data_IF_488643741704
#
_entry.id   IF_488643741704
#
_cell.length_a   1.000
_cell.length_b   1.000
_cell.length_c   1.000
_cell.angle_alpha   90.00
_cell.angle_beta   90.00
_cell.angle_gamma   90.00
#
_symmetry.space_group_name_H-M   'P 1'
#
loop_
_entity.id
_entity.type
_entity.pdbx_description
1 polymer ?
#
# COMPACT_ATOMS: atom_id res chain seq x y z
N UNK A 1 -12.78 -16.13 -14.00
CA UNK A 1 -12.46 -14.54 -14.45
C UNK A 1 -11.81 -14.59 -13.18
N UNK A 2 -12.90 -13.87 -11.93
CA UNK A 2 -12.10 -13.73 -10.67
C UNK A 2 -10.70 -14.21 -10.17
N UNK A 3 -10.82 -15.08 -9.94
CA UNK A 3 -9.17 -16.01 -10.06
C UNK A 3 -8.09 -16.04 -10.65
N UNK A 4 -8.45 -15.55 -12.22
CA UNK A 4 -7.62 -15.08 -12.79
C UNK A 4 -6.90 -13.78 -12.77
N UNK A 5 -8.14 -12.57 -12.19
CA UNK A 5 -7.54 -11.12 -11.73
C UNK A 5 -7.05 -11.46 -10.52
N UNK A 6 -7.04 -12.07 -9.34
CA UNK A 6 -6.23 -12.21 -7.89
C UNK A 6 -4.83 -12.59 -8.40
N UNK A 7 -4.95 -13.16 -9.08
CA UNK A 7 -3.42 -14.32 -9.36
C UNK A 7 -2.76 -12.56 -10.15
N UNK A 8 -2.83 -12.62 -11.25
CA UNK A 8 -2.22 -11.97 -11.69
C UNK A 8 -1.66 -10.14 -10.38
N UNK A 9 -2.90 -9.84 -10.27
CA UNK A 9 -3.11 -8.47 -9.52
C UNK A 9 -2.29 -8.61 -8.33
N UNK A 10 -2.30 -9.88 -7.95
CA UNK A 10 -0.95 -10.28 -6.26
C UNK A 10 0.47 -10.24 -6.57
N UNK A 11 0.49 -10.92 -8.46
CA UNK A 11 1.76 -10.71 -8.77
C UNK A 11 2.04 -9.77 -9.31
N UNK A 12 1.14 -8.74 -9.65
CA UNK A 12 1.59 -7.43 -10.19
C UNK A 12 2.14 -6.73 -8.90
N UNK A 13 1.59 -6.84 -7.72
CA UNK A 13 1.71 -5.81 -6.40
C UNK A 13 3.02 -6.62 -5.82
N UNK A 14 3.08 -7.89 -6.34
CA UNK A 14 4.59 -8.56 -5.74
C UNK A 14 5.69 -7.55 -6.01
N UNK A 15 5.60 -7.66 -7.76
CA UNK A 15 6.56 -7.45 -8.51
C UNK A 15 7.21 -5.84 -8.15
N UNK A 16 5.79 -4.96 -7.94
CA UNK A 16 6.19 -3.61 -7.86
C UNK A 16 6.66 -3.50 -6.56
N UNK A 17 6.23 -4.32 -5.63
CA UNK A 17 7.15 -3.74 -3.91
C UNK A 17 8.65 -4.71 -3.93
N UNK A 18 8.86 -5.30 -5.02
CA UNK A 18 9.97 -5.55 -5.31
C UNK A 18 10.72 -4.19 -5.83
N UNK A 19 10.01 -4.00 -6.60
CA UNK A 19 11.05 -2.89 -7.31
C UNK A 19 11.19 -1.93 -6.50
N UNK A 20 9.51 -1.17 -5.33
CA UNK A 20 10.09 -0.19 -4.76
C UNK A 20 10.82 -0.38 -3.41
N UNK A 21 11.38 -1.32 -2.84
CA UNK A 21 12.29 -2.24 -2.13
C UNK A 21 13.64 -1.91 -2.82
N UNK A 22 13.72 -2.43 -3.70
CA UNK A 22 15.39 -2.01 -4.39
C UNK A 22 15.29 -0.76 -4.77
N UNK A 23 14.45 0.15 -5.13
CA UNK A 23 14.81 1.59 -5.84
C UNK A 23 15.14 2.26 -4.03
N UNK A 24 14.81 1.89 -3.19
CA UNK A 24 14.81 2.74 -2.26
C UNK A 24 16.19 2.20 -1.62
N UNK A 25 16.72 1.15 -1.67
CA UNK A 25 18.16 0.68 -1.31
C UNK A 25 18.92 1.60 -2.42
N UNK A 26 19.02 1.55 -3.22
CA UNK A 26 19.84 2.18 -4.72
C UNK A 26 19.39 4.04 -4.55
N UNK A 27 18.59 4.45 -4.05
CA UNK A 27 18.57 6.00 -3.75
C UNK A 27 17.59 6.41 -5.00
N UNK A 28 16.40 5.87 -5.85
CA UNK A 28 16.06 5.48 -7.07
C UNK A 28 14.73 6.67 -6.65
N UNK A 29 14.32 7.97 -6.73
CA UNK A 29 13.28 8.49 -5.93
C UNK A 29 12.07 8.17 -7.27
N UNK A 30 12.77 8.14 -8.65
CA UNK A 30 12.04 7.96 -9.53
C UNK A 30 11.14 6.45 -9.76
N UNK A 31 12.26 5.65 -9.29
CA UNK A 31 11.75 4.19 -9.16
C UNK A 31 10.60 3.92 -8.28
N UNK A 32 11.17 4.15 -6.82
CA UNK A 32 10.41 4.24 -5.63
C UNK A 32 8.66 4.66 -6.00
N UNK A 33 8.88 5.82 -6.26
CA UNK A 33 7.26 7.06 -6.69
C UNK A 33 6.83 5.68 -8.48
N UNK A 34 7.28 5.73 -8.79
CA UNK A 34 6.55 4.91 -10.47
C UNK A 34 6.33 3.16 -9.64
N UNK A 35 7.00 2.45 -8.93
CA UNK A 35 6.37 1.68 -8.67
C UNK A 35 5.56 1.41 -7.50
N UNK A 36 5.54 2.59 -6.72
CA UNK A 36 4.09 2.75 -5.87
C UNK A 36 2.80 2.50 -6.18
N UNK A 37 2.76 3.43 -7.59
CA UNK A 37 1.60 3.84 -8.40
C UNK A 37 1.48 2.16 -9.06
N UNK A 38 2.55 1.66 -9.25
CA UNK A 38 1.90 0.28 -9.55
C UNK A 38 1.72 -0.98 -8.62
N UNK A 39 1.96 -0.97 -7.01
CA UNK A 39 1.81 -1.08 -5.90
C UNK A 39 0.29 -1.01 -5.86
N UNK A 40 -0.29 0.27 -5.75
CA UNK A 40 -1.91 0.85 -5.78
C UNK A 40 -2.50 0.21 -7.22
N UNK A 41 -1.91 -0.02 -8.12
CA UNK A 41 -3.08 -0.70 -9.34
C UNK A 41 -3.26 -2.03 -9.29
N UNK A 42 -1.59 -2.62 -8.46
CA UNK A 42 -2.00 -4.53 -8.11
C UNK A 42 -2.75 -4.19 -7.44
N UNK A 43 -3.23 -3.20 -6.13
CA UNK A 43 -3.50 -3.39 -5.14
C UNK A 43 -5.36 -3.74 -5.51
N UNK A 44 -5.86 -2.81 -5.90
CA UNK A 44 -7.49 -2.54 -5.94
C UNK A 44 -7.75 -3.90 -6.32
N UNK A 45 -7.60 -4.30 -8.10
CA UNK A 45 -7.73 -5.54 -8.41
C UNK A 45 -7.50 -6.73 -7.34
N UNK A 46 -6.64 -6.58 -6.81
CA UNK A 46 -6.82 -7.85 -5.81
C UNK A 46 -7.52 -7.82 -4.49
N UNK A 47 -7.53 -7.04 -4.27
CA UNK A 47 -8.86 -6.29 -3.25
C UNK A 47 -10.37 -7.02 -3.96
N UNK A 48 -10.54 -6.54 -4.62
CA UNK A 48 -11.46 -6.60 -5.43
C UNK A 48 -11.89 -8.42 -5.80
N UNK A 49 -11.16 -9.18 -6.15
CA UNK A 49 -10.97 -10.16 -6.68
C UNK A 49 -10.92 -10.90 -5.11
N UNK A 50 -10.78 -10.78 -3.96
CA UNK A 50 -11.11 -11.23 -2.26
C UNK A 50 -12.10 -10.72 -2.21
N UNK A 51 -13.04 -9.58 -2.20
CA UNK A 51 -14.32 -9.75 -1.92
C UNK A 51 -15.53 -10.07 -2.51
N UNK A 52 -15.07 -10.55 -4.08
CA UNK A 52 -15.38 -11.55 -4.72
C UNK A 52 -15.83 -12.88 -4.38
N UNK A 53 -14.57 -13.36 -4.17
CA UNK A 53 -14.90 -14.70 -3.63
C UNK A 53 -14.88 -15.14 -1.84
N UNK A 54 -15.78 -13.79 -1.63
CA UNK A 54 -16.55 -14.00 -0.08
C UNK A 54 -17.75 -14.47 -0.43
N UNK A 55 -18.48 -15.07 0.83
CA UNK A 55 -19.71 -15.37 1.09
C UNK A 55 -20.49 -14.31 1.23
N UNK A 56 -21.57 -14.60 1.32
CA UNK A 56 -22.85 -13.46 1.76
C UNK A 56 -22.64 -12.61 2.78
N UNK A 57 -22.28 -13.34 4.23
CA UNK A 57 -22.30 -12.91 5.12
C UNK A 57 -21.55 -11.51 5.45
N UNK A 58 -20.06 -11.93 4.80
CA UNK A 58 -18.65 -11.11 4.54
C UNK A 58 -18.73 -9.92 3.64
N UNK A 59 -19.92 -9.90 2.97
CA UNK A 59 -20.25 -8.71 1.87
C UNK A 59 -20.19 -7.25 2.40
N UNK A 60 -20.31 -7.20 3.99
CA UNK A 60 -20.38 -5.64 3.55
C UNK A 60 -18.27 -5.83 4.29
N UNK A 61 -17.90 -6.40 4.78
CA UNK A 61 -16.81 -6.28 5.05
C UNK A 61 -15.74 -6.25 3.61
N UNK A 62 -16.02 -6.97 2.58
CA UNK A 62 -15.43 -7.10 1.54
C UNK A 62 -15.63 -5.39 0.44
N UNK A 63 -17.02 -4.99 0.63
CA UNK A 63 -17.35 -3.75 -0.35
C UNK A 63 -16.37 -2.44 0.62
N UNK A 64 -16.45 -2.49 2.46
CA UNK A 64 -15.50 -1.53 2.88
C UNK A 64 -14.08 -1.99 2.83
N UNK A 65 -13.42 -3.03 2.49
CA UNK A 65 -12.48 -3.03 1.83
C UNK A 65 -11.91 -2.81 1.07
N UNK A 66 -12.97 -3.03 -0.71
CA UNK A 66 -12.78 -2.18 -2.02
C UNK A 66 -12.83 -0.71 -2.07
N UNK A 67 -14.31 0.00 -0.86
CA UNK A 67 -14.06 1.20 -0.86
C UNK A 67 -12.69 1.84 -0.23
N UNK A 68 -12.37 1.24 0.96
CA UNK A 68 -10.57 1.92 1.11
C UNK A 68 -9.49 1.69 0.10
N UNK A 69 -9.51 0.49 -0.52
CA UNK A 69 -8.65 0.17 -1.55
C UNK A 69 -8.58 1.30 -2.66
N UNK A 70 -9.70 2.08 -3.39
CA UNK A 70 -10.41 2.89 -3.74
C UNK A 70 -10.15 4.41 -3.54
N UNK A 71 -10.07 4.58 -2.03
CA UNK A 71 -9.28 5.87 -1.48
C UNK A 71 -7.61 6.24 -1.41
N UNK A 72 -7.69 4.85 -1.21
CA UNK A 72 -6.17 4.68 -1.00
C UNK A 72 -5.19 4.87 -2.26
N UNK A 73 -5.71 3.94 -3.50
CA UNK A 73 -5.28 4.94 -5.04
C UNK A 73 -5.57 5.99 -5.55
N UNK A 74 -6.95 6.05 -4.83
CA UNK A 74 -6.27 7.98 -5.12
C UNK A 74 -5.61 8.90 -4.48
N UNK A 75 -5.39 8.88 -2.98
CA UNK A 75 -4.47 9.23 -2.47
C UNK A 75 -2.86 9.28 -3.23
N UNK A 76 -2.59 7.84 -3.27
CA UNK A 76 -1.11 7.55 -3.96
C UNK A 76 -1.43 8.11 -5.10
N UNK A 77 -2.19 8.26 -6.26
CA UNK A 77 -1.93 8.42 -7.24
C UNK A 77 -1.87 10.17 -7.53
N UNK A 78 -2.34 10.72 -6.78
CA UNK A 78 -2.66 12.17 -6.11
C UNK A 78 -0.84 12.38 -6.17
N UNK A 79 -0.47 12.01 -4.91
CA UNK A 79 1.00 12.22 -4.27
C UNK A 79 2.21 11.61 -5.26
N UNK A 80 1.75 10.45 -5.77
CA UNK A 80 3.89 9.95 -6.62
C UNK A 80 3.01 10.89 -8.13
N UNK A 81 1.75 10.89 -9.01
CA UNK A 81 1.65 11.58 -10.30
C UNK A 81 2.26 12.99 -10.13
N UNK A 82 1.70 13.47 -9.10
CA UNK A 82 2.63 15.22 -8.51
C UNK A 82 3.94 14.91 -8.67
N UNK A 83 4.89 13.85 -7.99
CA UNK A 83 6.07 14.04 -7.51
C UNK A 83 6.51 13.91 -9.32
N UNK A 84 6.15 12.92 -9.72
CA UNK A 84 6.33 12.44 -10.89
C UNK A 84 6.18 13.43 -12.19
N UNK A 85 5.61 14.45 -11.71
CA UNK A 85 5.18 15.43 -13.16
C UNK A 85 5.80 17.22 -12.90
N UNK A 86 5.03 17.55 -11.54
CA UNK A 86 5.05 18.99 -11.12
C UNK A 86 6.43 18.86 -10.18
N UNK A 87 6.75 18.11 -9.56
CA UNK A 87 7.60 18.34 -8.58
C UNK A 87 9.19 18.41 -9.14
N UNK A 88 8.73 17.14 -10.04
CA UNK A 88 10.49 17.08 -11.23
C UNK A 88 10.64 17.80 -12.36
N UNK A 89 9.97 18.32 -12.69
CA UNK A 89 9.77 18.88 -13.67
C UNK A 89 9.88 20.42 -14.04
N UNK A 90 9.28 20.89 -13.03
CA UNK A 90 9.34 22.30 -12.79
C UNK A 90 10.45 23.00 -11.73
N UNK A 91 11.27 23.98 -11.43
CA UNK A 91 11.83 24.58 -10.49
C UNK A 91 10.51 25.17 -9.43
N UNK A 92 10.31 24.56 -8.36
CA UNK A 92 9.66 25.11 -7.24
C UNK A 92 10.06 26.20 -6.85
N UNK A 93 9.53 27.06 -6.59
CA UNK A 93 10.09 27.87 -5.60
C UNK A 93 10.76 27.29 -3.77
N UNK A 94 11.39 27.80 -3.09
CA UNK A 94 11.03 27.26 -1.61
C UNK A 94 10.02 27.00 -0.98
N UNK A 95 8.92 27.74 -0.60
CA UNK A 95 7.69 27.45 -0.27
C UNK A 95 6.64 26.43 -0.90
N UNK A 96 6.55 26.60 -2.91
CA UNK A 96 6.12 25.14 -2.97
C UNK A 96 6.65 24.12 -2.50
N UNK A 97 8.15 23.86 -2.56
CA UNK A 97 8.66 22.98 -2.36
C UNK A 97 8.34 21.97 -0.78
N UNK A 98 8.65 22.91 0.08
CA UNK A 98 8.21 22.88 1.30
C UNK A 98 6.96 22.02 1.60
N UNK A 99 5.94 22.28 0.72
CA UNK A 99 4.52 21.90 0.50
C UNK A 99 4.63 20.40 -0.25
N UNK A 100 4.76 20.78 -1.43
CA UNK A 100 4.77 19.57 -2.44
C UNK A 100 5.80 18.72 -2.92
N UNK A 101 7.41 18.89 -2.22
CA UNK A 101 8.48 17.75 -2.48
C UNK A 101 8.29 16.66 -1.25
N UNK A 102 7.65 15.33 -1.57
CA UNK A 102 7.91 14.37 -0.81
C UNK A 102 8.55 14.14 0.11
N UNK A 103 9.66 14.80 0.22
CA UNK A 103 10.96 15.03 1.00
C UNK A 103 11.52 15.92 1.69
N UNK A 104 10.35 16.29 1.98
CA UNK A 104 9.87 17.60 3.20
C UNK A 104 8.82 17.37 4.22
N UNK A 105 8.35 16.17 3.85
CA UNK A 105 7.18 15.76 4.78
C UNK A 105 6.30 16.44 5.09
N UNK A 106 5.86 17.61 3.80
CA UNK A 106 4.67 18.65 3.99
C UNK A 106 3.50 17.35 3.61
N UNK A 107 2.61 18.23 2.73
CA UNK A 107 1.30 17.77 2.47
C UNK A 107 1.33 16.64 1.75
N UNK A 108 1.93 16.38 0.47
CA UNK A 108 2.05 14.87 0.08
C UNK A 108 2.46 14.02 0.74
N UNK A 109 3.86 14.34 1.31
CA UNK A 109 4.09 13.00 2.60
C UNK A 109 2.81 12.63 3.60
N UNK A 110 2.21 13.23 4.14
CA UNK A 110 1.25 13.51 5.01
C UNK A 110 -0.54 12.79 4.08
N UNK A 111 0.03 13.27 2.80
CA UNK A 111 -1.57 12.17 2.38
C UNK A 111 -0.94 10.69 1.83
N UNK A 112 -0.20 10.68 1.89
CA UNK A 112 0.96 9.16 1.70
C UNK A 112 0.36 8.36 2.81
N UNK A 113 1.13 8.95 4.37
CA UNK A 113 0.75 8.04 4.86
C UNK A 113 -0.67 8.16 5.17
N UNK A 114 -1.95 8.79 5.11
CA UNK A 114 -3.55 9.00 5.02
C UNK A 114 -3.72 8.11 4.03
N UNK A 115 -3.15 7.67 2.74
CA UNK A 115 -3.38 6.70 1.88
C UNK A 115 -2.62 5.55 2.24
N UNK A 116 -1.81 5.07 3.16
CA UNK A 116 -1.34 4.07 3.60
C UNK A 116 -2.45 3.25 4.72
N UNK A 117 -2.92 4.39 5.76
CA UNK A 117 -3.62 4.10 6.82
C UNK A 117 -4.87 3.58 6.07
N UNK A 118 -5.51 4.27 5.08
CA UNK A 118 -6.93 3.73 3.87
C UNK A 118 -6.25 2.27 3.43
N UNK A 119 -5.16 1.62 3.08
CA UNK A 119 -4.63 0.39 2.67
C UNK A 119 -4.77 -0.11 3.71
N UNK A 120 -3.88 -0.57 4.92
CA UNK A 120 -4.21 -0.91 6.19
C UNK A 120 -5.99 -1.29 6.58
N UNK A 121 -6.44 0.05 6.70
CA UNK A 121 -8.17 -0.48 6.73
C UNK A 121 -8.47 -1.55 5.76
N UNK A 122 -7.95 -1.43 4.09
CA UNK A 122 -8.56 -2.11 3.31
C UNK A 122 -8.18 -3.52 3.91
N UNK A 123 -7.04 -4.06 3.88
CA UNK A 123 -6.59 -5.22 4.29
C UNK A 123 -7.00 -5.94 5.63
N UNK A 124 -7.32 -5.45 6.31
CA UNK A 124 -8.31 -5.46 7.97
C UNK A 124 -9.67 -5.93 7.43
N UNK A 125 -10.25 -5.43 6.49
CA UNK A 125 -11.63 -5.62 6.30
C UNK A 125 -12.09 -6.96 5.36
N UNK A 126 -10.85 -6.47 4.39
CA UNK A 126 -10.81 -7.88 2.95
C UNK A 126 -10.34 -9.17 4.08
N UNK A 127 -10.04 -9.05 4.81
CA UNK A 127 -9.25 -10.57 5.44
C UNK A 127 -10.56 -11.56 6.39
N UNK A 128 -11.27 -10.87 6.40
CA UNK A 128 -12.93 -10.77 7.13
C UNK A 128 -13.61 -11.85 6.02
N UNK A 129 -13.19 -11.65 4.47
CA UNK A 129 -13.79 -12.14 3.60
C UNK A 129 -12.86 -13.62 3.68
N UNK A 130 -12.17 -13.93 3.81
CA UNK A 130 -10.74 -15.08 3.65
C UNK A 130 -11.49 -16.03 4.94
N UNK A 131 -12.46 -16.92 4.26
CA UNK A 131 -12.34 -18.55 4.80
C UNK A 131 -11.42 -19.24 5.01
N UNK A 132 -10.56 -19.55 5.91
CA UNK A 132 -9.38 -19.83 5.58
C UNK A 132 -9.52 -21.38 6.38
N UNK A 133 -9.17 -22.92 5.26
CA UNK A 133 -9.02 -23.96 5.56
C UNK A 133 -7.76 -24.90 6.17
N UNK A 134 -6.55 -24.44 5.27
CA UNK A 134 -5.73 -24.59 5.58
C UNK A 134 -4.76 -23.65 6.05
N UNK A 135 -2.96 -24.05 6.20
CA UNK A 135 -2.39 -22.84 7.12
C UNK A 135 -1.81 -21.67 6.27
N UNK A 136 -1.22 -22.36 4.85
CA UNK A 136 -1.70 -21.14 3.81
C UNK A 136 -2.52 -19.20 4.01
N UNK A 137 -3.47 -20.38 4.23
CA UNK A 137 -4.61 -19.12 4.19
C UNK A 137 -5.22 -18.56 5.53
N UNK A 138 -4.73 -18.88 6.98
CA UNK A 138 -4.74 -18.83 8.42
C UNK A 138 -4.01 -17.60 8.21
N UNK A 139 -2.14 -17.65 7.52
CA UNK A 139 -1.03 -17.10 7.70
C UNK A 139 -1.66 -15.82 6.67
N UNK A 140 -2.09 -16.10 5.56
CA UNK A 140 -2.74 -14.73 4.44
C UNK A 140 -3.80 -13.66 5.62
N UNK A 141 -4.88 -14.43 5.91
CA UNK A 141 -5.93 -14.22 6.30
C UNK A 141 -5.40 -13.06 7.96
N UNK A 142 -3.95 -13.71 9.00
CA UNK A 142 -3.44 -13.27 10.20
C UNK A 142 -2.72 -11.65 9.72
N UNK A 143 -1.51 -11.96 8.58
CA UNK A 143 -1.06 -11.08 8.17
C UNK A 143 -1.96 -9.81 7.34
N UNK A 144 -3.19 -10.32 6.79
CA UNK A 144 -3.74 -8.63 6.04
C UNK A 144 -4.38 -8.21 8.03
N UNK A 145 -4.99 -8.99 8.88
CA UNK A 145 -5.51 -8.55 9.97
C UNK A 145 -4.47 -7.84 10.82
N UNK A 146 -3.27 -7.69 10.88
CA UNK A 146 -1.82 -7.55 11.61
C UNK A 146 -1.62 -6.15 10.66
N UNK A 147 -1.83 -6.24 9.78
CA UNK A 147 -0.96 -4.86 8.37
C UNK A 147 -2.31 -3.68 9.00
N UNK A 148 -3.97 -4.21 9.24
CA UNK A 148 -4.71 -3.41 9.90
C UNK A 148 -4.21 -2.29 11.16
N UNK A 149 -3.23 -2.73 11.98
CA UNK A 149 -2.85 -1.84 12.99
C UNK A 149 -2.04 -0.72 12.44
N UNK A 150 -1.23 -0.72 11.52
CA UNK A 150 -0.88 -0.24 10.92
C UNK A 150 -1.50 1.37 10.78
N UNK A 151 -2.63 1.46 10.14
CA UNK A 151 -3.64 2.48 10.09
C UNK A 151 -3.62 3.64 11.33
N UNK A 152 -3.51 3.14 12.96
CA UNK A 152 -3.49 4.34 14.02
C UNK A 152 -2.23 4.75 13.74
N UNK A 153 -0.66 3.73 13.71
CA UNK A 153 0.71 4.76 13.86
C UNK A 153 0.12 5.60 12.40
N UNK A 154 -0.62 5.47 11.27
CA UNK A 154 -0.33 6.33 9.98
C UNK A 154 -1.06 7.32 9.84
N UNK A 155 -1.82 7.33 11.28
CA UNK A 155 -2.60 8.66 11.29
C UNK A 155 -2.37 9.60 12.37
N UNK A 156 -1.76 9.18 13.71
CA UNK A 156 -1.96 9.34 14.53
C UNK A 156 -0.41 9.96 14.71
N UNK A 157 0.79 9.77 13.73
CA UNK A 157 2.07 10.57 13.97
C UNK A 157 1.98 11.45 13.46
N UNK A 158 1.66 12.00 11.61
CA UNK A 158 2.03 13.01 11.32
C UNK A 158 0.62 14.20 12.29
N UNK A 159 -0.64 13.59 12.82
CA UNK A 159 -1.28 14.79 13.50
C UNK A 159 -0.05 15.28 14.75
N UNK A 160 0.61 14.23 14.91
CA UNK A 160 1.38 14.72 15.94
C UNK A 160 2.59 15.74 15.46
N UNK A 161 2.91 16.05 14.02
CA UNK A 161 3.91 16.20 13.86
C UNK A 161 5.18 15.50 14.10
N UNK A 162 5.32 14.41 14.04
CA UNK A 162 6.39 13.63 14.02
C UNK A 162 7.83 13.61 12.97
N UNK A 163 6.93 14.19 11.90
CA UNK A 163 7.54 13.97 10.95
C UNK A 163 8.23 15.28 10.22
N UNK A 164 9.36 15.79 10.12
CA UNK A 164 9.62 17.26 10.02
C UNK A 164 11.14 16.87 9.28
N UNK A 165 11.46 17.87 8.12
CA UNK A 165 12.92 17.69 7.48
C UNK A 165 14.14 17.58 8.59
N UNK A 166 14.29 18.23 9.56
CA UNK A 166 15.02 18.50 10.69
C UNK A 166 15.35 17.02 11.23
N UNK A 167 14.48 16.48 11.25
CA UNK A 167 14.30 14.60 12.13
C UNK A 167 16.02 14.14 11.98
N UNK A 168 16.67 14.03 12.91
CA UNK A 168 17.75 13.43 12.50
C UNK A 168 18.15 12.30 12.78
N UNK A 169 18.64 12.02 11.43
CA UNK A 169 18.85 10.70 10.64
C UNK A 169 17.17 10.21 10.16
N UNK A 170 16.22 11.08 9.56
CA UNK A 170 14.92 10.97 8.64
C UNK A 170 15.15 9.77 8.15
N UNK A 171 15.73 10.62 6.41
CA UNK A 171 16.02 9.30 5.99
C UNK A 171 16.28 7.74 6.09
N UNK A 172 17.42 7.47 6.72
CA UNK A 172 17.85 5.80 7.01
C UNK A 172 15.82 5.72 7.75
N UNK A 173 16.09 6.22 8.45
CA UNK A 173 14.68 5.55 9.40
C UNK A 173 13.62 5.53 8.61
N UNK A 174 13.52 6.56 7.52
CA UNK A 174 12.79 5.94 6.64
C UNK A 174 12.58 5.30 5.73
N UNK A 175 14.03 5.11 5.13
CA UNK A 175 14.38 3.51 4.14
C UNK A 175 14.17 2.37 5.01
N UNK A 176 14.06 2.74 6.28
CA UNK A 176 14.19 1.18 7.02
C UNK A 176 12.99 0.71 7.77
N UNK A 177 11.92 1.75 7.79
CA UNK A 177 10.58 1.69 8.20
C UNK A 177 10.04 1.00 6.65
N UNK A 178 9.99 1.78 5.67
CA UNK A 178 9.65 1.03 4.59
C UNK A 178 10.34 -0.27 3.55
N UNK A 179 11.43 -1.09 3.92
CA UNK A 179 12.05 -1.71 3.98
C UNK A 179 11.65 -2.46 4.72
N UNK A 180 10.91 -3.08 6.08
CA UNK A 180 10.50 -3.15 6.63
C UNK A 180 9.07 -4.04 6.61
N UNK A 181 8.32 -2.31 5.88
CA UNK A 181 6.73 -2.90 5.34
C UNK A 181 6.89 -3.84 4.03
N UNK A 182 7.87 -3.71 3.22
CA UNK A 182 8.14 -4.50 2.04
C UNK A 182 8.48 -6.07 2.41
N UNK A 183 9.41 -6.14 2.98
CA UNK A 183 9.27 -7.56 3.97
C UNK A 183 7.93 -7.96 4.51
N UNK A 184 7.33 -7.00 5.06
CA UNK A 184 5.87 -7.80 5.78
C UNK A 184 4.87 -8.00 3.99
N UNK A 185 5.45 -7.64 3.61
CA UNK A 185 3.85 -7.39 2.30
C UNK A 185 4.15 -8.09 1.36
N UNK A 186 5.24 -8.96 1.15
CA UNK A 186 5.63 -9.54 0.32
C UNK A 186 5.06 -11.15 0.76
N UNK A 187 5.44 -11.45 1.69
CA UNK A 187 4.58 -13.02 1.85
C UNK A 187 3.65 -12.63 1.54
N UNK A 188 2.36 -11.55 2.04
CA UNK A 188 0.73 -10.93 1.61
C UNK A 188 0.32 -11.45 0.06
N UNK A 189 1.32 -10.67 -0.38
CA UNK A 189 1.03 -10.79 -2.29
C UNK A 189 1.24 -12.61 -2.68
N UNK A 190 2.35 -13.09 -1.79
CA UNK A 190 2.69 -14.81 -2.14
C UNK A 190 1.58 -15.40 -1.93
N UNK A 191 1.13 -14.95 -0.51
CA UNK A 191 0.25 -16.02 0.09
C UNK A 191 -1.06 -15.77 -0.99
N UNK A 192 -1.40 -14.61 -1.03
CA UNK A 192 -2.49 -14.08 -1.95
C UNK A 192 -2.73 -14.69 -3.30
N UNK A 193 -1.32 -15.07 -4.35
CA UNK A 193 -1.28 -15.73 -5.14
C UNK A 193 -1.81 -17.46 -5.13
N UNK A 194 -1.09 -17.68 -4.04
CA UNK A 194 -1.61 -19.58 -3.76
C UNK A 194 -3.02 -19.21 -3.59
N UNK A 195 -3.75 -18.63 -2.41
CA UNK A 195 -4.83 -18.46 -2.36
C UNK A 195 -5.87 -18.47 -3.40
N UNK A 196 -5.57 -17.65 -4.17
CA UNK A 196 -6.22 -17.32 -5.84
C UNK A 196 -6.27 -18.70 -6.55
N UNK A 197 -4.89 -19.23 -7.05
CA UNK A 197 -4.59 -20.56 -7.71
C UNK A 197 -5.42 -21.74 -7.11
N UNK A 198 -5.91 -21.76 -5.69
CA UNK A 198 -5.86 -23.01 -5.37
C UNK A 198 -7.91 -22.34 -4.92
N UNK A 199 -8.58 -21.48 -5.41
CA UNK A 199 -10.37 -21.39 -5.67
C UNK A 199 -10.29 -22.30 -6.99
N UNK A 200 -11.40 -23.52 -6.45
CA UNK A 200 -12.20 -24.19 -7.40
C UNK A 200 -13.07 -23.30 -8.00
N UNK A 201 -12.91 -23.93 -9.24
CA UNK A 201 -13.81 -22.94 -10.22
C UNK A 201 -15.43 -23.74 -10.10
#
# INVERSE_FOLDING_TARGET
>A
MNKKIGMYSSLLTLLAVLVFAISMIVGSDFGSYLSSMFIAWGFVPMICAFAASGNKETKSAGNTAMTFAAVYTVLIMVVYFAQMTVVRLSQLNEQASQILDYKNFGLLFSYDLLGYAFMALSTFFIAWTIHAENKSEKWLKALLLIHGIFAVSCVIMPMLGVFSPDMAGGDLIGILVLEFWCVYFMPVCILAYRYFKNIKE
#
